data_IF_915270008542
#
_entry.id   IF_915270008542
#
_cell.length_a   1.000
_cell.length_b   1.000
_cell.length_c   1.000
_cell.angle_alpha   90.00
_cell.angle_beta   90.00
_cell.angle_gamma   90.00
#
_symmetry.space_group_name_H-M   'P 1'
#
loop_
_entity.id
_entity.type
_entity.pdbx_description
1 polymer ?
#
# COMPACT_ATOMS: atom_id res chain seq x y z
N UNK A 1 -2.51 -7.21 -36.00
CA UNK A 1 -3.43 -8.44 -36.36
C UNK A 1 -4.04 -8.19 -34.88
N UNK A 2 -3.01 -8.95 -34.24
CA UNK A 2 -3.45 -9.05 -33.00
C UNK A 2 -4.26 -7.31 -32.00
N UNK A 3 -3.25 -6.74 -32.29
CA UNK A 3 -3.50 -5.47 -31.83
C UNK A 3 -4.71 -4.77 -31.54
N UNK A 4 -5.57 -4.79 -32.85
CA UNK A 4 -6.92 -4.63 -33.19
C UNK A 4 -7.61 -5.77 -32.14
N UNK A 5 -7.82 -6.98 -32.41
CA UNK A 5 -8.07 -8.40 -31.96
C UNK A 5 -8.23 -7.75 -30.19
N UNK A 6 -7.33 -7.49 -29.44
CA UNK A 6 -7.08 -7.35 -28.19
C UNK A 6 -7.64 -5.74 -27.49
N UNK A 7 -7.52 -5.16 -28.78
CA UNK A 7 -8.47 -3.76 -28.19
C UNK A 7 -10.25 -3.56 -28.32
N UNK A 8 -10.41 -4.50 -29.39
CA UNK A 8 -11.95 -4.97 -29.05
C UNK A 8 -11.80 -5.93 -27.66
N UNK A 9 -11.84 -6.77 -28.12
CA UNK A 9 -11.67 -7.31 -26.30
C UNK A 9 -11.58 -6.48 -25.42
N UNK A 10 -10.79 -5.54 -25.23
CA UNK A 10 -10.43 -4.78 -24.01
C UNK A 10 -11.98 -3.52 -24.16
N UNK A 11 -12.31 -3.07 -25.17
CA UNK A 11 -13.65 -2.09 -25.54
C UNK A 11 -14.66 -3.45 -24.76
N UNK A 12 -14.88 -4.68 -24.94
CA UNK A 12 -16.16 -5.27 -24.91
C UNK A 12 -16.31 -5.09 -23.21
N UNK A 13 -15.22 -5.78 -22.75
CA UNK A 13 -14.77 -5.69 -21.17
C UNK A 13 -14.76 -4.39 -20.29
N UNK A 14 -14.84 -3.27 -20.98
CA UNK A 14 -14.86 -1.68 -20.37
C UNK A 14 -15.38 -0.67 -21.44
N UNK A 15 -16.72 -1.17 -21.83
CA UNK A 15 -17.52 -0.20 -22.83
C UNK A 15 -17.92 0.88 -22.67
N UNK A 16 -17.55 1.64 -22.05
CA UNK A 16 -17.27 3.29 -21.68
C UNK A 16 -15.91 3.64 -21.56
N UNK A 17 -14.75 2.78 -21.83
CA UNK A 17 -13.22 3.50 -22.03
C UNK A 17 -12.45 3.92 -22.87
N UNK A 18 -12.04 4.85 -23.01
CA UNK A 18 -11.18 5.10 -24.30
C UNK A 18 -10.04 4.29 -24.05
N UNK A 19 -9.84 3.04 -24.58
CA UNK A 19 -8.79 2.16 -24.78
C UNK A 19 -8.17 1.87 -25.92
N UNK A 20 -6.92 1.86 -25.69
CA UNK A 20 -6.17 1.51 -27.22
C UNK A 20 -5.16 0.43 -26.61
N UNK A 21 -4.95 -0.52 -27.62
CA UNK A 21 -3.14 -1.58 -27.75
C UNK A 21 -2.51 -1.41 -28.36
N UNK A 22 -1.06 -1.13 -28.12
CA UNK A 22 -0.06 -0.66 -28.86
C UNK A 22 1.16 -1.81 -28.74
N UNK A 23 2.03 -1.82 -30.18
CA UNK A 23 3.02 -2.75 -29.85
C UNK A 23 3.79 -2.02 -29.82
N UNK A 24 4.82 -2.00 -28.73
CA UNK A 24 6.29 -1.37 -28.34
C UNK A 24 7.05 -2.26 -28.00
N UNK A 25 8.57 -2.69 -28.80
CA UNK A 25 9.32 -3.26 -28.61
C UNK A 25 9.37 -5.24 -28.41
N UNK A 26 8.20 -5.33 -29.37
CA UNK A 26 8.17 -6.70 -29.84
C UNK A 26 6.38 -6.95 -28.60
N UNK A 27 6.77 -5.99 -27.38
CA UNK A 27 5.67 -6.43 -26.14
C UNK A 27 4.05 -5.64 -26.71
N UNK A 28 3.29 -5.96 -26.14
CA UNK A 28 1.68 -5.15 -26.30
C UNK A 28 1.42 -4.39 -25.14
N UNK A 29 0.93 -3.37 -24.87
CA UNK A 29 0.24 -2.54 -24.17
C UNK A 29 -0.90 -1.96 -24.29
N UNK A 30 -1.89 -2.00 -23.11
CA UNK A 30 -3.28 -1.40 -22.63
C UNK A 30 -2.83 -0.11 -22.40
N UNK A 31 -3.41 0.92 -22.92
CA UNK A 31 -3.19 2.30 -23.15
C UNK A 31 -4.72 2.93 -22.49
N UNK A 32 -5.05 3.53 -21.71
CA UNK A 32 -6.76 3.87 -21.37
C UNK A 32 -6.35 5.53 -21.39
N UNK A 33 -7.01 6.18 -22.10
CA UNK A 33 -6.62 7.46 -22.78
C UNK A 33 -7.46 8.29 -21.97
N UNK A 34 -8.51 7.98 -21.27
CA UNK A 34 -9.46 8.93 -20.32
C UNK A 34 -8.82 8.66 -19.09
N UNK A 35 -8.06 8.08 -18.80
CA UNK A 35 -7.37 8.51 -16.79
C UNK A 35 -6.60 9.73 -16.86
N UNK A 36 -6.86 10.26 -15.54
CA UNK A 36 -5.59 11.17 -15.04
C UNK A 36 -4.56 10.67 -14.18
N UNK A 37 -4.88 9.54 -14.15
CA UNK A 37 -3.80 8.67 -13.45
C UNK A 37 -3.05 9.64 -12.16
N UNK A 38 -3.75 10.29 -11.40
CA UNK A 38 -3.33 10.98 -10.28
C UNK A 38 -3.68 10.61 -8.68
N UNK A 39 -3.02 9.56 -8.32
CA UNK A 39 -3.55 8.85 -6.75
C UNK A 39 -2.59 8.71 -6.18
N UNK A 40 -1.37 9.27 -5.90
CA UNK A 40 -0.20 8.53 -4.95
C UNK A 40 -0.11 9.22 -3.85
N UNK A 41 -1.24 10.34 -3.52
CA UNK A 41 -1.18 11.17 -2.12
C UNK A 41 -2.50 11.81 -2.06
N UNK A 42 -3.48 12.03 -0.95
CA UNK A 42 -4.62 12.84 -0.77
C UNK A 42 -4.29 13.40 0.59
N UNK A 43 -4.34 14.72 0.09
CA UNK A 43 -4.28 15.88 1.54
C UNK A 43 -5.65 15.59 2.78
N UNK A 44 -5.11 15.94 3.91
CA UNK A 44 -6.14 16.25 5.15
C UNK A 44 -7.38 17.14 4.80
N UNK A 45 -8.61 16.97 4.90
CA UNK A 45 -9.10 18.24 4.99
C UNK A 45 -10.03 19.22 3.48
N UNK A 46 -10.45 19.87 3.23
CA UNK A 46 -10.38 20.78 1.69
C UNK A 46 -10.03 22.04 1.78
N UNK A 47 -9.81 22.26 0.69
CA UNK A 47 -8.87 23.60 0.36
C UNK A 47 -9.48 24.32 -0.78
N UNK A 48 -9.63 25.78 -0.75
CA UNK A 48 -9.84 26.79 -1.78
C UNK A 48 -8.83 27.04 -3.37
N UNK A 49 -9.51 27.10 -4.07
CA UNK A 49 -8.95 27.46 -5.01
C UNK A 49 -7.37 28.03 -5.02
N UNK A 50 -7.53 28.95 -4.46
CA UNK A 50 -6.07 29.84 -4.06
C UNK A 50 -5.09 29.04 -3.55
N UNK A 51 -5.64 27.74 -2.40
CA UNK A 51 -4.63 27.12 -1.80
C UNK A 51 -4.23 26.15 -2.59
N UNK A 52 -5.06 25.38 -3.41
CA UNK A 52 -4.54 24.39 -4.04
C UNK A 52 -3.33 24.56 -5.11
N UNK A 53 -4.10 26.14 -5.83
CA UNK A 53 -2.58 26.89 -7.11
C UNK A 53 -1.77 27.02 -6.17
N UNK A 54 -1.58 27.28 -4.73
CA UNK A 54 -0.03 27.75 -4.12
C UNK A 54 0.42 26.05 -3.59
N UNK A 55 -0.22 25.21 -3.77
CA UNK A 55 0.35 23.42 -3.16
C UNK A 55 0.72 23.32 -4.06
N UNK A 56 0.14 23.23 -5.58
CA UNK A 56 0.80 22.79 -6.86
C UNK A 56 1.94 23.42 -7.10
N UNK A 57 2.02 24.69 -6.83
CA UNK A 57 3.56 25.35 -7.55
C UNK A 57 4.87 24.81 -7.17
N UNK A 58 4.12 24.21 -5.67
CA UNK A 58 5.18 23.22 -5.17
C UNK A 58 5.73 21.93 -5.40
N UNK A 59 4.84 21.58 -6.68
CA UNK A 59 5.52 20.15 -7.35
C UNK A 59 6.22 20.40 -8.49
N UNK A 60 6.39 21.94 -9.21
CA UNK A 60 6.62 22.53 -10.39
C UNK A 60 5.73 22.24 -11.58
N UNK A 61 4.49 21.58 -11.81
CA UNK A 61 3.62 20.84 -12.61
C UNK A 61 1.90 21.08 -12.86
N UNK A 62 1.69 20.48 -13.06
CA UNK A 62 0.09 21.23 -13.97
C UNK A 62 -0.65 20.68 -12.56
N UNK A 63 -1.76 21.64 -12.57
CA UNK A 63 -3.30 21.42 -11.21
C UNK A 63 -4.44 21.15 -12.67
N UNK A 64 -4.92 20.28 -12.09
CA UNK A 64 -6.45 20.19 -12.55
C UNK A 64 -7.56 20.42 -11.73
N UNK A 65 -8.79 20.84 -12.13
CA UNK A 65 -10.11 21.12 -11.22
C UNK A 65 -11.14 20.38 -11.69
N UNK A 66 -12.32 20.27 -10.82
CA UNK A 66 -13.21 19.29 -11.42
C UNK A 66 -14.54 18.84 -10.75
N UNK A 67 -15.44 18.37 -10.55
CA UNK A 67 -16.53 17.93 -9.92
C UNK A 67 -16.78 15.95 -10.14
N UNK A 68 -16.83 15.62 -9.11
CA UNK A 68 -17.06 13.94 -8.82
C UNK A 68 -18.42 13.97 -8.50
N UNK A 69 -18.99 13.14 -9.03
CA UNK A 69 -20.43 13.30 -8.19
C UNK A 69 -20.45 12.16 -6.99
N UNK A 70 -19.67 11.43 -6.61
CA UNK A 70 -19.42 10.58 -5.24
C UNK A 70 -18.50 11.64 -4.51
N UNK A 71 -17.91 12.19 -4.24
CA UNK A 71 -16.75 12.96 -3.77
C UNK A 71 -17.04 14.93 -3.55
N UNK A 72 -18.12 15.22 -4.37
CA UNK A 72 -17.91 16.57 -4.94
C UNK A 72 -16.76 17.55 -5.23
N UNK A 73 -16.49 18.76 -5.40
CA UNK A 73 -15.33 19.37 -5.98
C UNK A 73 -13.97 18.44 -5.72
N UNK A 74 -12.96 18.01 -6.67
CA UNK A 74 -12.02 17.89 -6.59
C UNK A 74 -10.74 18.43 -7.22
N UNK A 75 -9.67 17.80 -6.93
CA UNK A 75 -8.32 18.80 -7.74
C UNK A 75 -7.40 17.90 -7.55
N UNK A 76 -6.68 17.92 -8.81
CA UNK A 76 -5.30 17.26 -8.70
C UNK A 76 -4.14 17.99 -9.07
N UNK A 77 -2.72 17.86 -7.91
CA UNK A 77 -1.70 18.47 -8.03
C UNK A 77 -0.74 17.79 -8.35
N UNK A 78 0.28 18.25 -9.08
CA UNK A 78 1.30 17.60 -9.62
C UNK A 78 1.25 16.91 -10.90
N UNK A 79 0.44 16.92 -11.80
CA UNK A 79 0.23 16.50 -12.91
C UNK A 79 1.11 16.64 -13.93
N UNK A 80 2.15 15.51 -14.65
CA UNK A 80 3.28 15.95 -15.18
C UNK A 80 2.59 16.07 -16.90
N UNK A 81 1.44 15.66 -17.11
CA UNK A 81 0.42 16.12 -18.43
C UNK A 81 0.01 16.86 -18.57
N UNK A 82 0.17 18.14 -18.78
CA UNK A 82 -1.31 19.05 -18.68
C UNK A 82 -2.51 18.81 -19.60
N UNK A 83 -2.06 18.03 -20.88
CA UNK A 83 -3.63 17.74 -21.40
C UNK A 83 -4.35 16.60 -20.37
N UNK A 84 -3.59 15.94 -19.58
CA UNK A 84 -4.46 15.51 -18.69
C UNK A 84 -5.02 16.22 -17.02
N UNK A 85 -4.57 17.40 -16.76
CA UNK A 85 -5.17 18.52 -15.77
C UNK A 85 -6.30 18.94 -16.53
N UNK A 86 -6.36 19.42 -17.95
CA UNK A 86 -7.68 19.86 -18.67
C UNK A 86 -8.86 19.21 -19.02
N UNK A 87 -8.65 17.85 -18.96
CA UNK A 87 -9.83 16.73 -19.58
C UNK A 87 -10.33 16.53 -18.29
N UNK A 88 -11.92 16.10 -18.78
CA UNK A 88 -12.18 14.88 -17.89
C UNK A 88 -11.78 13.64 -17.41
N UNK A 89 -12.27 12.46 -16.96
CA UNK A 89 -11.71 11.23 -16.94
C UNK A 89 -12.17 10.48 -15.79
N UNK A 90 -11.52 9.43 -15.95
CA UNK A 90 -11.44 8.39 -14.43
C UNK A 90 -9.99 8.63 -13.48
N UNK A 91 -10.44 8.57 -12.36
CA UNK A 91 -9.31 8.47 -11.50
C UNK A 91 -9.45 7.36 -10.09
N UNK A 92 -8.29 7.08 -9.93
CA UNK A 92 -8.91 5.77 -9.03
C UNK A 92 -8.65 6.80 -7.35
N UNK A 93 -9.38 6.88 -6.73
CA UNK A 93 -10.11 8.01 -5.54
C UNK A 93 -9.61 7.41 -4.19
N UNK A 94 -9.60 6.05 -4.58
CA UNK A 94 -8.39 5.57 -3.15
C UNK A 94 -6.98 5.47 -3.51
N UNK A 95 -5.92 5.87 -2.72
CA UNK A 95 -5.01 5.62 -2.57
C UNK A 95 -5.09 5.25 -1.70
N UNK A 96 -4.01 3.44 -2.11
CA UNK A 96 -3.29 2.60 -1.61
C UNK A 96 -1.91 2.81 -0.86
N UNK A 97 -2.72 2.46 0.90
CA UNK A 97 -2.03 3.27 1.53
C UNK A 97 -1.32 2.03 2.24
N UNK A 98 -0.31 1.81 2.84
CA UNK A 98 0.47 0.80 3.76
C UNK A 98 -0.65 0.31 4.40
N UNK A 99 -0.43 -0.96 4.74
CA UNK A 99 -1.47 -2.03 5.66
C UNK A 99 -2.91 -1.85 4.97
N UNK A 100 -3.19 -1.69 3.64
CA UNK A 100 -4.22 -1.52 3.27
C UNK A 100 -4.39 -2.47 1.89
N UNK A 101 -5.30 -2.68 1.55
CA UNK A 101 -4.94 -3.75 0.21
C UNK A 101 -5.45 -3.15 -0.94
N UNK A 102 -5.09 -3.45 -2.41
CA UNK A 102 -5.28 -3.20 -3.87
C UNK A 102 -6.66 -2.60 -4.08
N UNK A 103 -7.22 -1.35 -4.04
CA UNK A 103 -8.48 -1.54 -4.86
C UNK A 103 -8.36 -0.54 -6.01
N UNK A 104 -8.56 -0.79 -6.84
CA UNK A 104 -8.37 -0.41 -8.24
C UNK A 104 -9.50 0.34 -8.79
N UNK A 105 -10.87 0.37 -7.86
CA UNK A 105 -12.17 1.11 -8.01
C UNK A 105 -11.59 2.46 -8.61
N UNK A 106 -12.37 3.15 -9.87
CA UNK A 106 -12.11 4.55 -10.19
C UNK A 106 -13.72 4.96 -10.28
N UNK A 107 -13.42 6.63 -10.25
CA UNK A 107 -14.95 7.19 -10.56
C UNK A 107 -14.09 8.24 -11.71
N UNK A 108 -15.54 8.39 -12.38
CA UNK A 108 -15.43 9.79 -13.24
C UNK A 108 -15.50 11.18 -12.70
N UNK A 109 -15.14 11.96 -13.32
CA UNK A 109 -15.21 13.22 -12.91
C UNK A 109 -15.37 14.43 -14.18
N UNK A 110 -15.62 15.33 -13.94
CA UNK A 110 -16.02 16.44 -14.90
C UNK A 110 -15.35 17.77 -15.01
N UNK A 111 -14.06 17.76 -15.55
CA UNK A 111 -13.37 19.12 -15.62
C UNK A 111 -14.27 20.39 -15.51
N UNK A 112 -13.58 20.74 -14.52
CA UNK A 112 -13.70 22.67 -14.67
C UNK A 112 -13.72 23.39 -15.54
N UNK A 113 -14.00 24.36 -16.24
CA UNK A 113 -13.59 25.46 -16.59
C UNK A 113 -12.66 26.82 -15.35
N UNK A 114 -11.71 27.31 -15.88
CA UNK A 114 -10.98 28.11 -14.82
C UNK A 114 -11.66 29.27 -14.50
N UNK A 115 -13.04 29.59 -14.73
CA UNK A 115 -14.11 30.41 -14.27
C UNK A 115 -15.12 29.62 -13.11
N UNK A 116 -15.29 28.81 -13.48
CA UNK A 116 -16.28 27.40 -12.57
C UNK A 116 -15.24 27.49 -11.62
N UNK A 117 -13.37 26.96 -11.74
CA UNK A 117 -12.71 26.42 -10.45
C UNK A 117 -12.61 27.51 -9.47
N UNK A 118 -12.61 28.97 -9.66
CA UNK A 118 -12.03 30.30 -9.32
C UNK A 118 -13.49 30.03 -7.98
N UNK A 119 -14.47 29.62 -7.93
CA UNK A 119 -15.60 29.93 -7.57
C UNK A 119 -15.87 28.85 -6.08
N UNK A 120 -14.61 27.82 -6.38
CA UNK A 120 -15.00 26.52 -5.32
C UNK A 120 -13.90 26.89 -4.74
N UNK A 121 -14.15 26.57 -3.33
CA UNK A 121 -13.67 26.58 -2.10
C UNK A 121 -13.44 25.42 -1.14
N UNK A 122 -14.01 24.32 -1.84
CA UNK A 122 -14.11 22.90 -0.72
C UNK A 122 -13.09 22.24 -1.69
N UNK A 123 -11.77 21.95 -2.38
CA UNK A 123 -11.46 21.10 -3.07
C UNK A 123 -11.34 19.81 -2.09
N UNK A 124 -11.33 18.84 -2.90
CA UNK A 124 -10.68 17.27 -2.11
C UNK A 124 -9.50 17.49 -2.97
N UNK A 125 -8.17 17.38 -2.53
CA UNK A 125 -6.93 17.40 -3.30
C UNK A 125 -6.43 16.32 -3.36
N UNK A 126 -6.25 15.59 -4.54
CA UNK A 126 -5.18 13.95 -4.92
C UNK A 126 -3.67 15.09 -5.27
N UNK A 127 -2.95 14.23 -5.15
CA UNK A 127 -1.29 14.06 -5.90
C UNK A 127 -0.81 13.23 -6.48
N UNK A 128 0.22 13.69 -7.18
CA UNK A 128 0.75 12.79 -7.92
C UNK A 128 2.58 12.97 -7.63
N UNK A 129 3.09 14.36 -8.00
CA UNK A 129 4.13 14.22 -7.83
C UNK A 129 4.12 15.25 -6.26
N UNK A 130 5.58 15.78 -5.97
CA UNK A 130 6.26 17.01 -4.99
C UNK A 130 5.71 16.51 -3.96
N UNK A 131 5.61 15.10 -3.54
CA UNK A 131 4.69 14.36 -2.40
C UNK A 131 5.62 15.24 -0.85
N UNK A 132 7.08 15.16 -1.25
CA UNK A 132 7.83 15.73 -0.24
C UNK A 132 7.82 17.63 0.10
N UNK A 133 7.49 18.07 -1.04
CA UNK A 133 7.24 19.68 -0.61
C UNK A 133 6.09 20.11 -0.10
N UNK A 134 5.03 18.98 -0.67
CA UNK A 134 3.52 19.13 0.16
C UNK A 134 3.61 18.98 0.96
N UNK A 135 3.96 17.77 1.59
CA UNK A 135 4.07 17.24 3.04
C UNK A 135 4.63 17.80 4.25
N UNK A 136 5.50 18.94 3.49
CA UNK A 136 6.29 20.04 4.44
C UNK A 136 5.16 20.91 4.93
N UNK A 137 3.78 21.50 4.14
CA UNK A 137 3.26 22.78 4.36
C UNK A 137 2.33 22.24 4.36
N UNK A 138 1.53 21.11 3.70
CA UNK A 138 -0.23 20.24 4.15
C UNK A 138 0.06 19.02 4.94
N UNK A 139 -0.75 18.77 5.55
CA UNK A 139 -1.18 17.33 6.43
C UNK A 139 -1.29 16.18 5.41
N UNK A 140 -0.93 14.96 4.84
CA UNK A 140 -1.13 14.00 4.57
C UNK A 140 -1.99 13.30 4.77
N UNK A 141 -3.09 13.30 3.95
CA UNK A 141 -4.22 12.25 4.83
C UNK A 141 -4.14 10.96 3.98
N UNK A 142 -3.37 10.27 3.25
CA UNK A 142 -3.73 9.16 2.41
C UNK A 142 -2.06 8.98 1.71
N UNK A 143 -1.22 8.40 1.55
CA UNK A 143 0.19 8.08 0.90
C UNK A 143 -0.18 6.76 -0.02
N UNK A 144 0.36 6.50 -0.81
CA UNK A 144 0.84 4.85 -1.51
C UNK A 144 1.70 4.68 -1.19
N UNK A 145 1.60 3.59 -0.51
CA UNK A 145 2.13 2.24 0.18
C UNK A 145 3.75 2.69 -0.40
N UNK A 146 3.82 2.62 -2.02
CA UNK A 146 5.43 2.64 -2.02
C UNK A 146 6.40 4.01 -1.92
N UNK A 147 5.61 5.01 -1.53
CA UNK A 147 6.43 5.93 -0.90
C UNK A 147 6.55 5.86 0.46
N UNK A 148 5.59 5.28 1.14
CA UNK A 148 5.88 4.98 2.51
C UNK A 148 6.86 4.45 3.53
N UNK A 149 7.73 4.98 3.91
CA UNK A 149 8.58 4.41 4.34
C UNK A 149 8.82 3.68 5.32
N UNK A 150 7.69 3.18 5.76
CA UNK A 150 7.22 1.85 6.50
C UNK A 150 7.57 0.72 5.71
N UNK A 151 6.84 0.50 4.48
CA UNK A 151 6.85 -0.17 3.81
C UNK A 151 8.43 -0.76 2.95
N UNK A 152 9.45 0.60 2.40
CA UNK A 152 10.86 0.47 2.28
C UNK A 152 11.51 -0.42 3.25
N UNK A 153 11.38 -0.03 4.62
CA UNK A 153 12.15 -1.04 5.22
C UNK A 153 11.99 -2.20 5.62
N UNK A 154 10.66 -3.00 5.46
CA UNK A 154 10.39 -4.07 5.47
C UNK A 154 10.77 -4.57 4.43
N UNK A 155 11.32 -4.08 2.99
CA UNK A 155 11.74 -4.55 1.77
C UNK A 155 13.42 -4.46 1.76
N UNK A 156 14.16 -3.98 2.93
CA UNK A 156 15.31 -3.66 2.94
C UNK A 156 16.38 -4.82 2.63
N UNK A 157 17.73 -5.35 1.82
CA UNK A 157 18.25 -6.14 1.64
C UNK A 157 19.20 -5.71 2.99
N UNK A 158 19.27 -5.21 3.85
CA UNK A 158 20.41 -4.93 5.13
C UNK A 158 19.63 -5.86 5.92
N UNK A 159 20.88 -6.50 6.89
CA UNK A 159 20.47 -6.48 8.43
C UNK A 159 19.71 -5.90 9.23
N UNK A 160 18.40 -6.25 9.75
CA UNK A 160 17.27 -5.72 10.09
C UNK A 160 17.14 -6.63 11.66
N UNK A 161 16.13 -5.72 12.44
CA UNK A 161 14.88 -6.19 13.19
C UNK A 161 13.41 -6.70 12.66
N UNK A 162 13.03 -7.77 12.59
CA UNK A 162 11.96 -8.05 11.71
C UNK A 162 10.67 -7.66 12.71
N UNK A 163 9.86 -6.67 12.25
CA UNK A 163 8.89 -6.05 13.24
C UNK A 163 7.43 -6.57 12.45
N UNK A 164 6.65 -7.21 13.61
CA UNK A 164 5.49 -7.84 13.24
C UNK A 164 4.35 -7.02 13.05
N UNK A 165 3.56 -6.98 11.73
CA UNK A 165 2.54 -5.85 11.63
C UNK A 165 1.35 -6.19 12.38
N UNK A 166 1.35 -7.80 12.22
CA UNK A 166 0.16 -8.24 12.64
C UNK A 166 0.32 -9.77 13.16
N UNK A 167 -0.54 -9.88 14.39
CA UNK A 167 -0.42 -11.06 14.85
C UNK A 167 -2.03 -12.14 14.35
N UNK A 168 -2.38 -13.19 14.36
CA UNK A 168 -3.18 -13.45 14.23
C UNK A 168 -3.99 -14.39 15.32
N UNK A 169 -4.86 -14.30 15.15
CA UNK A 169 -5.66 -15.23 16.49
C UNK A 169 -5.82 -16.58 16.41
N UNK A 170 -5.47 -17.53 17.72
CA UNK A 170 -5.32 -18.92 17.82
C UNK A 170 -4.06 -19.55 17.94
N UNK A 171 -3.70 -20.71 17.66
CA UNK A 171 -2.36 -21.76 17.30
C UNK A 171 -2.78 -22.90 15.92
N UNK A 172 -2.13 -22.79 15.76
CA UNK A 172 -1.84 -23.55 14.33
C UNK A 172 -1.08 -24.07 13.80
N UNK A 173 -0.99 -25.72 13.29
CA UNK A 173 -0.36 -26.80 13.15
C UNK A 173 0.11 -25.87 11.80
N UNK A 174 1.46 -26.88 11.91
CA UNK A 174 2.40 -26.67 10.69
C UNK A 174 1.50 -26.70 9.09
N UNK A 175 0.34 -27.81 8.78
CA UNK A 175 -0.03 -27.45 7.67
C UNK A 175 -0.94 -26.59 7.52
N UNK A 176 -1.62 -25.99 8.07
CA UNK A 176 -2.83 -25.14 8.86
C UNK A 176 -1.76 -23.64 8.26
N UNK A 177 -0.67 -23.35 8.94
CA UNK A 177 -0.18 -22.51 8.79
C UNK A 177 0.36 -22.33 7.04
N UNK A 178 1.01 -23.40 6.81
CA UNK A 178 1.52 -23.31 5.29
C UNK A 178 0.03 -23.33 4.25
N UNK A 179 -0.96 -23.58 4.75
CA UNK A 179 -2.50 -23.78 3.75
C UNK A 179 -2.56 -21.84 3.86
N UNK A 180 -2.86 -21.53 5.12
CA UNK A 180 -2.99 -20.06 5.37
C UNK A 180 -1.94 -19.24 4.98
N UNK A 181 -1.12 -19.64 4.87
CA UNK A 181 0.06 -18.32 3.83
C UNK A 181 -0.52 -18.17 2.60
N UNK A 182 -0.41 -18.94 1.94
CA UNK A 182 -1.30 -19.04 0.29
C UNK A 182 -2.18 -18.10 0.09
N UNK A 183 -3.05 -17.41 1.02
CA UNK A 183 -4.31 -16.97 1.26
C UNK A 183 -5.47 -17.82 0.89
N UNK A 184 -5.68 -18.82 1.21
CA UNK A 184 -6.59 -20.04 0.94
C UNK A 184 -7.02 -20.31 2.50
N UNK A 185 -8.32 -21.18 2.46
CA UNK A 185 -8.81 -22.02 3.59
C UNK A 185 -8.72 -23.00 3.15
N UNK A 186 -8.18 -23.46 1.68
CA UNK A 186 -8.29 -24.75 1.22
C UNK A 186 -7.00 -24.63 0.89
N UNK A 187 -6.78 -26.31 0.74
CA UNK A 187 -5.45 -26.54 -0.19
C UNK A 187 -5.67 -26.41 -1.55
N UNK A 188 -4.84 -25.36 -2.34
CA UNK A 188 -4.99 -24.98 -4.03
C UNK A 188 -4.39 -25.78 -4.80
N UNK A 189 -5.01 -26.99 -5.30
CA UNK A 189 -4.76 -26.78 -6.11
C UNK A 189 -3.58 -26.10 -7.69
N UNK A 190 -2.08 -26.18 -7.87
CA UNK A 190 -1.45 -25.40 -8.90
C UNK A 190 -0.65 -24.33 -7.71
N UNK A 191 -0.74 -24.46 -6.44
CA UNK A 191 0.61 -23.74 -6.13
C UNK A 191 1.62 -25.44 -5.79
N UNK A 192 2.01 -25.51 -6.98
CA UNK A 192 2.90 -26.67 -7.04
C UNK A 192 4.35 -26.55 -6.54
N UNK A 193 4.82 -25.28 -5.92
CA UNK A 193 5.75 -25.28 -5.03
C UNK A 193 5.85 -25.59 -3.66
N UNK A 194 6.91 -26.15 -3.38
CA UNK A 194 7.12 -26.52 -1.85
C UNK A 194 7.25 -25.04 -0.85
N UNK A 195 7.57 -24.29 -1.88
CA UNK A 195 7.56 -22.57 -1.18
C UNK A 195 6.35 -22.27 -1.33
N UNK A 196 6.15 -21.58 0.03
CA UNK A 196 4.87 -21.03 0.60
C UNK A 196 5.80 -19.57 0.98
N UNK A 197 5.02 -18.30 1.06
CA UNK A 197 5.29 -17.45 1.57
C UNK A 197 5.27 -17.53 3.35
N UNK A 198 5.71 -18.57 3.61
CA UNK A 198 5.67 -18.17 5.22
C UNK A 198 7.47 -18.92 5.77
N UNK A 199 7.91 -18.56 6.46
CA UNK A 199 8.88 -19.59 7.81
C UNK A 199 8.52 -19.39 9.00
N UNK A 200 9.46 -20.68 9.74
CA UNK A 200 9.05 -20.96 11.05
C UNK A 200 10.15 -20.70 11.42
N UNK A 201 9.86 -20.10 12.99
CA UNK A 201 10.73 -19.98 14.12
C UNK A 201 10.38 -20.26 15.47
N UNK A 202 11.52 -20.65 16.29
CA UNK A 202 11.86 -20.30 17.72
C UNK A 202 12.04 -18.61 17.88
N UNK A 203 11.49 -18.23 18.77
CA UNK A 203 11.25 -16.86 19.04
C UNK A 203 12.03 -16.85 20.82
N UNK A 204 12.83 -16.39 21.43
CA UNK A 204 13.14 -16.38 22.91
C UNK A 204 13.51 -17.39 23.90
N UNK A 205 12.84 -17.64 24.77
CA UNK A 205 12.98 -18.47 25.65
C UNK A 205 12.25 -19.65 25.28
N UNK A 206 11.44 -19.94 23.81
CA UNK A 206 11.53 -21.17 22.98
C UNK A 206 9.79 -20.98 22.41
N UNK A 207 9.54 -19.89 22.02
CA UNK A 207 8.13 -19.62 21.49
C UNK A 207 8.15 -20.22 20.19
N UNK A 208 7.50 -21.25 19.59
CA UNK A 208 7.30 -21.47 18.25
C UNK A 208 6.23 -20.32 17.30
N UNK A 209 6.97 -19.88 15.99
CA UNK A 209 6.22 -19.04 15.51
C UNK A 209 6.28 -19.54 13.95
N UNK A 210 5.53 -18.46 13.40
CA UNK A 210 5.20 -18.88 11.94
C UNK A 210 5.15 -17.61 11.70
N UNK A 211 6.02 -16.70 11.01
CA UNK A 211 5.87 -15.49 9.78
C UNK A 211 5.23 -15.72 8.69
N UNK A 212 4.20 -15.14 8.00
CA UNK A 212 3.43 -15.45 7.04
C UNK A 212 3.97 -14.17 6.23
N UNK A 213 4.60 -14.58 4.77
CA UNK A 213 4.75 -13.38 3.54
C UNK A 213 6.18 -12.63 4.03
N UNK A 214 6.83 -14.09 4.09
CA UNK A 214 8.60 -13.80 4.50
C UNK A 214 8.90 -14.74 3.47
N UNK A 215 10.02 -14.94 3.40
CA UNK A 215 10.47 -15.87 2.27
C UNK A 215 11.71 -16.17 2.92
N UNK A 216 12.14 -17.36 2.65
CA UNK A 216 13.29 -17.92 3.22
C UNK A 216 14.75 -17.24 3.02
N UNK A 217 15.04 -16.70 1.45
CA UNK A 217 15.65 -15.80 1.20
C UNK A 217 16.16 -14.47 2.10
N UNK A 218 15.18 -14.23 2.84
CA UNK A 218 15.22 -12.63 3.70
C UNK A 218 15.33 -13.62 5.00
N UNK A 219 15.66 -14.87 5.22
CA UNK A 219 16.34 -15.02 6.76
C UNK A 219 17.14 -14.45 7.31
N UNK A 220 18.22 -14.54 6.15
CA UNK A 220 19.68 -14.07 6.73
C UNK A 220 19.70 -12.87 6.78
N UNK A 221 18.84 -11.80 6.62
CA UNK A 221 18.87 -10.57 7.07
C UNK A 221 18.54 -10.62 8.15
N UNK A 222 17.85 -10.91 9.20
CA UNK A 222 17.21 -10.88 10.54
C UNK A 222 18.08 -11.22 11.16
N UNK A 223 18.55 -10.27 12.45
CA UNK A 223 19.49 -10.10 14.00
C UNK A 223 18.58 -9.96 14.55
N UNK A 224 17.11 -9.80 14.48
CA UNK A 224 16.19 -10.25 16.03
C UNK A 224 14.64 -9.76 15.44
N UNK A 225 13.80 -10.69 16.21
CA UNK A 225 12.15 -9.88 16.16
C UNK A 225 11.95 -9.51 17.12
N UNK A 226 10.95 -8.26 16.35
CA UNK A 226 9.85 -7.37 17.44
C UNK A 226 8.75 -7.78 17.66
N UNK A 227 7.87 -8.24 19.05
CA UNK A 227 6.38 -8.81 19.01
C UNK A 227 5.79 -7.75 18.23
N UNK A 228 4.34 -7.29 17.59
CA UNK A 228 3.63 -6.52 17.90
C UNK A 228 3.46 -5.67 18.61
N UNK A 229 3.84 -4.12 18.38
CA UNK A 229 3.93 -3.13 19.20
C UNK A 229 2.76 -2.62 18.91
N UNK A 230 1.76 -2.90 19.73
CA UNK A 230 0.05 -2.51 19.87
C UNK A 230 -0.03 -0.56 20.53
N UNK A 231 -1.13 0.04 19.97
CA UNK A 231 -1.18 1.34 20.02
C UNK A 231 -1.42 1.48 21.61
N UNK A 232 -0.86 2.42 22.19
CA UNK A 232 -0.79 2.66 23.86
C UNK A 232 -0.18 2.06 24.53
N UNK A 233 0.70 1.00 24.44
CA UNK A 233 1.55 0.18 24.83
C UNK A 233 2.71 0.45 24.95
N UNK A 234 4.20 0.31 25.75
CA UNK A 234 5.11 0.31 25.85
C UNK A 234 5.58 -1.09 24.19
N UNK A 235 7.00 0.00 23.65
CA UNK A 235 7.29 -0.96 22.53
C UNK A 235 8.11 -2.17 22.88
N UNK A 236 7.60 -3.19 23.03
CA UNK A 236 8.39 -4.87 22.73
C UNK A 236 9.36 -4.88 23.02
N UNK A 237 10.02 -5.31 23.41
CA UNK A 237 11.36 -6.19 23.45
C UNK A 237 12.23 -6.83 22.38
N UNK A 238 13.43 -6.37 21.52
CA UNK A 238 13.92 -7.41 20.69
C UNK A 238 14.41 -8.46 21.73
N UNK A 239 13.43 -9.63 20.47
CA UNK A 239 13.62 -11.22 21.14
C UNK A 239 15.00 -11.94 20.15
N UNK A 240 15.69 -12.33 20.80
CA UNK A 240 16.29 -13.61 19.39
C UNK A 240 15.61 -14.89 18.46
N UNK A 241 15.75 -14.51 17.38
CA UNK A 241 15.00 -15.68 16.56
C UNK A 241 16.00 -16.44 15.95
N UNK A 242 15.37 -17.54 16.24
CA UNK A 242 16.18 -19.09 15.42
C UNK A 242 15.18 -19.53 14.55
N UNK A 243 16.12 -19.62 13.00
CA UNK A 243 14.95 -20.20 12.05
C UNK A 243 14.15 -21.78 11.98
N UNK A 244 13.34 -22.50 11.78
CA UNK A 244 13.88 -23.76 11.67
C UNK A 244 13.67 -24.47 10.67
N UNK A 245 14.57 -25.28 10.06
CA UNK A 245 13.77 -26.29 8.66
C UNK A 245 13.08 -26.96 9.05
N UNK A 246 12.56 -27.32 7.79
CA UNK A 246 11.06 -27.94 7.63
C UNK A 246 11.43 -29.54 8.32
N UNK A 247 11.92 -30.02 8.40
CA UNK A 247 11.86 -31.50 9.78
C UNK A 247 11.31 -30.67 10.93
N UNK A 248 12.21 -29.71 11.54
CA UNK A 248 11.99 -29.29 12.72
C UNK A 248 10.83 -28.50 12.61
N UNK A 249 10.20 -27.76 12.01
CA UNK A 249 8.54 -27.22 12.03
C UNK A 249 7.47 -28.28 11.91
N UNK A 250 8.30 -28.93 11.55
CA UNK A 250 6.81 -30.37 11.07
C UNK A 250 6.39 -31.30 12.77
N UNK A 251 7.24 -31.40 13.50
CA UNK A 251 7.51 -31.97 14.61
C UNK A 251 6.97 -31.05 15.62
N UNK A 252 6.60 -29.52 15.61
CA UNK A 252 6.03 -28.70 16.11
C UNK A 252 4.34 -28.86 16.30
N UNK A 253 3.89 -28.84 17.23
CA UNK A 253 2.18 -28.96 17.63
C UNK A 253 1.44 -27.79 16.79
N UNK A 254 1.98 -26.58 17.19
CA UNK A 254 0.87 -25.04 17.72
C UNK A 254 1.64 -24.43 17.28
N UNK A 255 1.73 -23.73 16.58
CA UNK A 255 2.49 -22.05 15.98
C UNK A 255 1.36 -21.56 16.41
N UNK A 256 2.12 -19.61 16.94
CA UNK A 256 1.64 -18.86 17.10
C UNK A 256 1.64 -18.14 15.60
N UNK A 257 1.04 -17.22 14.79
CA UNK A 257 1.03 -16.76 13.58
C UNK A 257 1.18 -15.34 13.11
N UNK A 258 2.09 -14.52 12.83
CA UNK A 258 2.71 -13.39 12.34
C UNK A 258 2.44 -13.23 11.08
N UNK A 259 1.98 -11.71 10.53
CA UNK A 259 2.26 -11.08 9.56
C UNK A 259 3.46 -10.22 9.14
N UNK A 260 3.74 -10.40 8.74
CA UNK A 260 5.49 -9.99 7.72
C UNK A 260 5.00 -8.97 6.50
N UNK A 261 4.95 -7.61 6.60
CA UNK A 261 4.55 -6.30 5.63
C UNK A 261 3.02 -6.99 4.58
N UNK A 262 1.85 -6.59 6.07
CA UNK A 262 0.65 -7.05 5.28
C UNK A 262 0.21 -6.35 4.76
N UNK A 263 0.66 -4.95 3.75
CA UNK A 263 0.17 -4.61 2.82
C UNK A 263 0.40 -5.66 1.34
N UNK A 264 0.97 -6.37 1.04
CA UNK A 264 1.77 -6.72 0.10
C UNK A 264 1.40 -8.61 -0.04
N UNK A 265 1.24 -9.02 1.40
CA UNK A 265 0.88 -10.25 1.86
C UNK A 265 -0.19 -11.08 0.55
N UNK A 266 -1.31 -10.38 0.05
CA UNK A 266 -2.38 -11.09 -0.42
C UNK A 266 -2.90 -11.71 0.56
N UNK A 267 -3.42 -11.39 1.89
CA UNK A 267 -3.73 -11.80 2.70
C UNK A 267 -5.08 -10.91 3.18
N UNK A 268 -6.16 -10.87 2.58
CA UNK A 268 -7.62 -9.84 2.57
C UNK A 268 -8.00 -10.26 3.90
N UNK A 269 -8.15 -8.41 4.25
CA UNK A 269 -8.76 -7.89 5.19
C UNK A 269 -10.02 -9.27 6.00
N UNK A 270 -10.43 -9.86 5.43
CA UNK A 270 -12.18 -10.84 5.83
C UNK A 270 -11.26 -12.20 6.35
N UNK A 271 -9.79 -12.85 5.41
CA UNK A 271 -9.59 -13.89 5.59
C UNK A 271 -9.40 -14.68 7.05
N UNK A 272 -8.70 -13.86 7.85
CA UNK A 272 -7.90 -14.02 9.22
C UNK A 272 -8.25 -13.30 10.19
N UNK A 273 -8.91 -13.49 11.19
CA UNK A 273 -8.99 -13.14 12.85
C UNK A 273 -7.74 -12.90 13.26
N UNK A 274 -7.40 -11.57 13.51
CA UNK A 274 -6.40 -10.65 13.84
C UNK A 274 -6.31 -10.59 15.22
N UNK A 275 -5.66 -10.54 16.28
CA UNK A 275 -5.66 -10.80 17.81
C UNK A 275 -5.29 -9.08 18.07
N UNK A 276 -3.69 -8.81 16.84
CA UNK A 276 -3.22 -7.90 17.10
C UNK A 276 -2.45 -7.18 16.53
N UNK A 277 -2.25 -5.43 16.16
CA UNK A 277 -1.75 -4.86 15.06
C UNK A 277 -0.98 -3.99 15.32
N UNK A 278 -0.39 -3.60 14.61
CA UNK A 278 1.11 -2.87 14.86
C UNK A 278 0.30 -1.18 15.18
N UNK A 279 1.16 -0.69 15.86
CA UNK A 279 0.29 0.64 16.28
C UNK A 279 0.52 1.94 15.15
N UNK A 280 1.35 1.15 14.05
CA UNK A 280 1.21 2.19 12.81
C UNK A 280 -0.08 1.90 11.77
N UNK A 281 -0.48 0.77 12.22
CA UNK A 281 -1.98 0.23 11.21
C UNK A 281 -3.28 0.62 12.18
N UNK A 282 -3.51 1.24 13.60
CA UNK A 282 -4.00 1.65 14.00
C UNK A 282 -4.62 2.98 14.12
N UNK A 283 -5.93 2.73 13.30
CA UNK A 283 -6.58 3.91 13.19
C UNK A 283 -6.55 5.34 14.08
N UNK A 284 -6.01 5.48 15.19
CA UNK A 284 -5.39 6.26 15.92
C UNK A 284 -4.43 6.92 16.05
N UNK A 285 -2.89 6.15 15.44
CA UNK A 285 -2.11 6.47 15.26
C UNK A 285 -2.07 8.33 14.35
N UNK A 286 -1.75 9.04 14.65
CA UNK A 286 -1.28 9.74 14.55
C UNK A 286 0.03 9.90 13.43
N UNK A 287 0.45 10.16 12.57
CA UNK A 287 1.40 9.86 11.48
C UNK A 287 1.77 11.49 11.45
N UNK A 288 1.13 12.50 11.82
CA UNK A 288 1.66 13.60 12.16
C UNK A 288 2.97 14.02 13.74
N UNK A 289 4.08 13.79 13.49
CA UNK A 289 5.02 14.20 14.44
C UNK A 289 4.63 16.14 15.20
N UNK A 290 5.22 15.94 16.46
CA UNK A 290 5.09 17.44 17.12
C UNK A 290 6.13 18.10 16.22
N UNK A 291 6.85 17.85 15.75
CA UNK A 291 7.66 18.80 14.83
C UNK A 291 7.07 19.53 13.41
N UNK A 292 6.23 19.05 13.43
CA UNK A 292 5.12 18.85 11.95
C UNK A 292 5.90 17.85 10.54
N UNK A 293 6.92 17.05 11.05
CA UNK A 293 7.27 16.28 9.77
C UNK A 293 5.76 14.85 10.04
N UNK A 294 6.05 14.32 8.88
CA UNK A 294 4.74 13.11 8.35
C UNK A 294 6.24 11.70 8.76
N UNK A 295 5.59 10.96 9.95
CA UNK A 295 6.51 10.21 10.39
C UNK A 295 6.40 8.99 8.72
N UNK A 296 5.73 8.74 8.13
CA UNK A 296 5.42 7.97 6.93
C UNK A 296 7.23 8.18 5.82
N UNK A 297 7.50 9.46 6.17
CA UNK A 297 8.24 9.95 5.05
C UNK A 297 9.91 10.18 6.18
N UNK A 298 9.66 9.65 6.80
CA UNK A 298 11.15 9.82 7.65
C UNK A 298 12.02 8.10 7.41
N UNK A 299 13.26 8.38 7.37
CA UNK A 299 14.19 7.25 6.79
C UNK A 299 14.05 6.22 8.43
N UNK A 300 13.80 5.35 8.55
CA UNK A 300 13.84 4.69 9.99
C UNK A 300 14.88 4.00 10.06
N UNK A 301 16.08 4.68 10.57
CA UNK A 301 17.37 3.82 10.74
C UNK A 301 17.45 2.90 12.08
N UNK A 302 16.45 3.01 12.86
CA UNK A 302 16.62 2.69 14.61
C UNK A 302 15.89 1.06 13.79
N UNK A 303 15.26 0.60 12.75
CA UNK A 303 15.58 -0.69 12.45
C UNK A 303 16.28 -1.55 11.86
N UNK A 304 17.32 -1.04 11.82
CA UNK A 304 18.99 -1.48 10.77
C UNK A 304 20.01 -1.79 12.00
N UNK A 305 19.53 -1.13 13.78
CA UNK A 305 20.65 -1.97 14.87
C UNK A 305 20.36 -3.26 14.50
#
# INVERSE_FOLDING_TARGET
MLEKLLTKMAEKVYPKRNISVEKIGGRLFLHSHDTTGCNDYLLEGTYSYDEVVKLNNLTTYSVGFGFCSELGPIAFIGMPNPVCAQKSGYFKYKVQSYGTFSEQSEYYFKAYTDEEAKNIGNYTVYGLCGLKEVAAVAPISQMAYIYDSRFKVKKSEKPRVFDMDCELKGLYSYKEAKILSTGTLKEKDGYSGEEHPIVFAVVGSGMPIGIINLWPSEVDLVRGFRDVWEYGAEEPEIQTIKFLNKEEASKIKDFILYVYNYSSSGIGKNKYEIERYDRTLDKRFKFQLPDGGDYRLIEHTELFK
#
